data_IF_401846637417
#
_entry.id   IF_401846637417
#
_cell.length_a   1.000
_cell.length_b   1.000
_cell.length_c   1.000
_cell.angle_alpha   90.00
_cell.angle_beta   90.00
_cell.angle_gamma   90.00
#
_symmetry.space_group_name_H-M   'P 1'
#
loop_
_entity.id
_entity.type
_entity.pdbx_description
1 polymer ?
#
# COMPACT_ATOMS: atom_id res chain seq x y z
N UNK A 1 54.72 -28.43 -45.36
CA UNK A 1 53.09 -28.43 -44.68
C UNK A 1 52.51 -28.19 -43.23
N UNK A 2 51.76 -27.45 -43.34
CA UNK A 2 51.56 -27.22 -42.12
C UNK A 2 51.75 -26.05 -40.42
N UNK A 3 51.27 -24.92 -40.54
CA UNK A 3 50.79 -24.01 -39.75
C UNK A 3 50.27 -24.12 -38.61
N UNK A 4 50.66 -23.55 -37.35
CA UNK A 4 49.22 -22.77 -36.80
C UNK A 4 50.63 -22.06 -35.78
N UNK A 5 50.67 -20.78 -35.82
CA UNK A 5 50.14 -19.56 -34.89
C UNK A 5 49.91 -19.72 -33.14
N UNK A 6 50.41 -19.30 -32.71
CA UNK A 6 49.76 -17.90 -31.75
C UNK A 6 48.78 -18.02 -30.90
N UNK A 7 48.99 -16.87 -29.70
CA UNK A 7 49.31 -15.80 -29.04
C UNK A 7 48.17 -15.84 -27.89
N UNK A 8 48.29 -15.84 -26.43
CA UNK A 8 47.79 -15.18 -25.45
C UNK A 8 46.14 -14.58 -25.40
N UNK A 9 45.50 -15.06 -24.44
CA UNK A 9 44.40 -15.15 -23.65
C UNK A 9 43.84 -13.70 -23.38
N UNK A 10 42.85 -13.26 -24.27
CA UNK A 10 42.46 -12.55 -23.93
C UNK A 10 40.69 -12.94 -22.63
N UNK A 11 40.68 -12.28 -21.57
CA UNK A 11 40.08 -12.36 -20.32
C UNK A 11 38.88 -11.66 -20.88
N UNK A 12 37.37 -12.20 -21.12
CA UNK A 12 36.35 -11.57 -21.24
C UNK A 12 36.00 -11.04 -19.86
N UNK A 13 35.85 -10.00 -19.62
CA UNK A 13 35.25 -8.63 -18.51
C UNK A 13 33.64 -8.59 -18.96
N UNK A 14 33.26 -9.56 -17.88
CA UNK A 14 31.88 -9.34 -18.28
C UNK A 14 31.55 -7.95 -17.48
N UNK A 15 31.64 -6.64 -18.04
CA UNK A 15 30.80 -5.80 -17.44
C UNK A 15 29.51 -6.19 -16.68
N UNK A 16 29.65 -5.82 -15.71
CA UNK A 16 27.79 -6.21 -14.92
C UNK A 16 27.35 -4.74 -15.65
N UNK A 17 26.29 -5.13 -16.00
CA UNK A 17 24.98 -4.04 -16.20
C UNK A 17 24.21 -4.34 -14.30
N UNK A 18 25.00 -3.34 -13.88
CA UNK A 18 24.07 -3.00 -12.51
C UNK A 18 22.90 -2.18 -13.17
N UNK A 19 22.06 -2.78 -13.56
CA UNK A 19 20.53 -2.36 -14.35
C UNK A 19 20.32 -1.02 -12.85
N UNK A 20 19.97 0.49 -13.38
CA UNK A 20 19.19 1.03 -12.58
C UNK A 20 17.70 0.33 -12.00
N UNK A 21 17.20 -0.30 -12.61
CA UNK A 21 15.76 -1.10 -12.55
C UNK A 21 16.16 -1.87 -10.99
N UNK A 22 17.34 -2.16 -10.40
CA UNK A 22 17.37 -3.00 -9.26
C UNK A 22 17.21 -2.40 -7.92
N UNK A 23 17.68 -0.94 -8.30
CA UNK A 23 17.63 -0.30 -7.15
C UNK A 23 16.18 0.87 -6.89
N UNK A 24 15.69 0.68 -7.59
CA UNK A 24 14.00 0.91 -7.41
C UNK A 24 13.31 -0.26 -6.58
N UNK A 25 13.43 -1.53 -6.49
CA UNK A 25 13.17 -2.51 -5.79
C UNK A 25 13.32 -2.36 -4.26
N UNK A 26 14.30 -2.02 -3.97
CA UNK A 26 14.59 -2.06 -2.27
C UNK A 26 14.01 -0.81 -1.37
N UNK A 27 13.57 0.42 -2.02
CA UNK A 27 12.79 1.38 -1.07
C UNK A 27 11.37 1.26 -0.97
N UNK A 28 10.62 -0.36 -1.18
CA UNK A 28 9.35 -0.59 -0.57
C UNK A 28 9.00 -1.76 0.05
N UNK A 29 8.29 -1.72 1.37
CA UNK A 29 7.68 -2.41 2.28
C UNK A 29 6.19 -2.33 1.65
N UNK A 30 5.33 -3.44 1.75
CA UNK A 30 4.10 -3.96 1.40
C UNK A 30 3.60 -5.01 2.77
N UNK A 31 2.99 -4.44 3.35
CA UNK A 31 2.65 -5.57 4.65
C UNK A 31 1.30 -5.69 4.83
N UNK A 32 0.77 -6.79 5.45
CA UNK A 32 -0.81 -6.59 6.53
C UNK A 32 0.37 -6.38 7.50
N UNK A 33 -0.65 -5.11 8.66
CA UNK A 33 -0.10 -5.03 9.37
C UNK A 33 -0.92 -4.78 10.42
N UNK A 34 -1.13 -5.75 11.91
CA UNK A 34 -1.68 -5.09 13.27
C UNK A 34 -1.36 -3.86 13.80
N UNK A 35 -2.64 -2.56 14.27
CA UNK A 35 -1.93 -1.78 14.22
C UNK A 35 -1.55 -1.86 15.88
N UNK A 36 -0.73 -0.81 16.21
CA UNK A 36 -0.08 -1.49 17.78
C UNK A 36 -0.84 0.24 18.49
N UNK A 37 -0.04 1.04 18.04
CA UNK A 37 -0.53 2.70 18.27
C UNK A 37 -0.68 3.59 16.98
N UNK A 38 -0.67 4.51 16.98
CA UNK A 38 -1.12 6.08 15.93
C UNK A 38 -0.98 7.06 16.41
N UNK A 39 -0.11 7.77 16.69
CA UNK A 39 0.34 8.95 17.68
C UNK A 39 0.84 10.30 16.74
N UNK A 40 0.30 11.02 17.16
CA UNK A 40 0.44 12.52 16.51
C UNK A 40 1.49 13.23 16.88
N UNK A 41 2.55 13.65 16.12
CA UNK A 41 3.80 14.40 17.49
C UNK A 41 4.02 15.56 16.05
N UNK A 42 4.79 16.54 16.61
CA UNK A 42 5.32 18.02 16.10
C UNK A 42 6.75 17.86 15.86
N UNK A 43 6.99 17.46 14.32
CA UNK A 43 8.49 17.51 13.88
C UNK A 43 9.17 18.64 14.12
N UNK A 44 10.53 18.64 14.31
CA UNK A 44 11.41 19.51 14.93
C UNK A 44 11.62 19.74 13.30
N UNK A 45 12.00 21.26 13.12
CA UNK A 45 11.53 22.02 11.67
C UNK A 45 12.66 23.21 12.09
N UNK A 46 12.78 23.93 10.69
CA UNK A 46 13.84 25.02 10.47
C UNK A 46 12.42 26.48 10.89
N UNK A 47 12.50 27.28 11.22
CA UNK A 47 11.79 28.58 11.78
C UNK A 47 11.00 28.81 10.67
N UNK A 48 11.38 28.68 8.96
CA UNK A 48 10.47 29.46 8.03
C UNK A 48 9.85 28.06 7.12
N UNK A 49 9.77 26.84 7.98
CA UNK A 49 8.98 25.74 7.38
C UNK A 49 7.75 25.67 7.97
N UNK A 50 6.86 25.89 6.56
CA UNK A 50 5.29 25.36 6.97
C UNK A 50 4.88 24.31 6.87
N UNK A 51 4.41 23.57 7.69
CA UNK A 51 4.21 22.24 7.87
C UNK A 51 2.50 22.27 7.10
N UNK A 52 2.26 21.17 6.53
CA UNK A 52 0.33 21.77 5.80
C UNK A 52 0.27 20.27 5.97
N UNK A 53 0.62 19.47 6.56
CA UNK A 53 0.40 18.35 6.98
C UNK A 53 0.57 17.96 8.48
N UNK A 54 -0.50 16.80 9.48
CA UNK A 54 -0.19 16.63 10.22
C UNK A 54 0.53 15.74 10.56
N UNK A 55 1.92 15.05 11.55
CA UNK A 55 2.58 13.83 11.50
C UNK A 55 2.28 12.95 12.82
N UNK A 56 2.46 11.69 11.84
CA UNK A 56 2.27 10.99 13.03
C UNK A 56 3.54 9.86 13.23
N UNK A 57 3.75 9.39 14.35
CA UNK A 57 4.21 7.96 13.82
C UNK A 57 3.94 7.00 14.37
N UNK A 58 3.66 6.06 13.53
CA UNK A 58 3.04 4.81 13.06
C UNK A 58 3.58 3.66 13.67
N UNK A 59 2.79 2.55 14.70
CA UNK A 59 3.81 1.46 14.68
C UNK A 59 2.52 0.09 14.63
N UNK A 60 3.41 -0.82 13.79
CA UNK A 60 2.07 -1.79 13.43
C UNK A 60 3.28 -3.54 13.57
N UNK A 61 2.50 -4.45 13.65
CA UNK A 61 3.27 -5.80 13.70
C UNK A 61 3.09 -6.13 12.67
N UNK A 62 4.02 -7.01 12.29
CA UNK A 62 4.23 -7.00 10.47
C UNK A 62 3.19 -8.68 10.25
N UNK A 63 2.46 -9.08 10.40
CA UNK A 63 1.10 -10.21 9.99
C UNK A 63 1.83 -11.09 8.72
N UNK A 64 1.73 -10.00 8.11
CA UNK A 64 1.99 -10.91 6.36
C UNK A 64 2.96 -9.84 5.70
N UNK A 65 4.26 -10.34 4.87
CA UNK A 65 4.86 -9.43 4.23
C UNK A 65 4.32 -9.69 2.69
N UNK A 66 3.97 -9.19 1.42
CA UNK A 66 3.06 -8.88 0.50
C UNK A 66 4.24 -8.49 0.04
N UNK A 67 5.01 -7.71 -0.27
CA UNK A 67 6.24 -7.49 -1.13
C UNK A 67 7.70 -6.54 -0.32
N UNK A 68 9.05 -6.73 -0.79
CA UNK A 68 10.06 -5.62 -0.08
C UNK A 68 10.62 -7.16 0.80
N UNK A 69 11.31 -6.26 1.43
CA UNK A 69 12.53 -7.24 2.37
C UNK A 69 12.00 -6.30 4.11
N UNK A 70 11.94 -6.87 4.69
CA UNK A 70 11.57 -6.64 6.30
C UNK A 70 11.68 -8.25 7.31
N UNK A 71 12.73 -8.10 8.49
CA UNK A 71 12.76 -9.34 9.50
C UNK A 71 12.21 -8.90 10.82
N UNK A 72 11.50 -7.74 11.10
CA UNK A 72 11.35 -7.46 12.06
C UNK A 72 10.06 -7.86 12.28
N UNK A 73 9.37 -7.77 13.48
CA UNK A 73 8.01 -8.30 14.04
C UNK A 73 6.97 -7.36 13.93
N UNK A 74 8.15 -5.93 14.19
CA UNK A 74 7.04 -4.62 13.98
C UNK A 74 7.73 -3.19 13.49
N UNK A 75 6.99 -2.55 12.79
CA UNK A 75 7.80 -1.70 11.81
C UNK A 75 7.16 -0.48 12.92
N UNK A 76 8.22 0.85 12.68
CA UNK A 76 7.59 1.78 12.90
C UNK A 76 7.77 2.96 11.70
N UNK A 77 7.19 3.59 11.59
CA UNK A 77 6.96 4.63 10.45
C UNK A 77 6.10 6.02 10.71
N UNK A 78 6.69 6.88 9.82
CA UNK A 78 6.07 8.40 9.95
C UNK A 78 4.98 8.50 8.58
N UNK A 79 4.00 8.80 9.20
CA UNK A 79 2.72 9.06 8.24
C UNK A 79 2.53 10.38 8.13
N UNK A 80 1.71 11.12 6.66
CA UNK A 80 1.52 12.64 6.69
C UNK A 80 0.61 12.67 6.35
N UNK A 81 -0.56 13.10 7.27
CA UNK A 81 -1.69 13.79 6.29
C UNK A 81 -2.48 14.76 6.73
N UNK A 82 -3.16 15.58 5.45
CA UNK A 82 -3.46 17.03 5.26
C UNK A 82 -4.84 16.65 5.89
N UNK A 83 -5.38 15.58 6.26
CA UNK A 83 -7.00 15.32 6.58
C UNK A 83 -7.13 15.09 8.39
N UNK A 84 -6.22 15.43 9.12
CA UNK A 84 -6.11 15.19 10.59
C UNK A 84 -5.62 13.49 10.52
N UNK A 85 -6.37 12.73 11.49
CA UNK A 85 -5.74 11.47 11.90
C UNK A 85 -6.01 10.19 10.30
N UNK A 86 -4.54 10.15 10.25
CA UNK A 86 -4.61 8.83 9.00
C UNK A 86 -6.05 8.19 8.91
N UNK A 87 -6.47 7.81 7.34
CA UNK A 87 -7.31 6.86 7.58
C UNK A 87 -7.34 5.59 8.27
N UNK A 88 -5.66 5.13 7.46
CA UNK A 88 -5.80 3.94 8.31
C UNK A 88 -5.98 3.23 9.48
N UNK A 89 -5.43 4.53 10.68
CA UNK A 89 -5.30 4.13 11.81
C UNK A 89 -6.71 3.99 12.34
N UNK A 90 -7.84 4.09 11.55
CA UNK A 90 -9.45 3.37 11.55
C UNK A 90 -9.69 1.85 12.07
N UNK A 91 -8.69 1.09 11.54
CA UNK A 91 -9.15 -0.25 11.09
C UNK A 91 -8.16 -0.55 12.54
N UNK A 92 -8.44 -2.35 12.35
CA UNK A 92 -6.96 -2.74 13.57
C UNK A 92 -6.05 -3.39 12.90
N UNK A 93 -6.37 -4.09 11.10
CA UNK A 93 -5.31 -4.25 10.26
C UNK A 93 -5.99 -3.80 9.07
N UNK A 94 -4.67 -3.12 8.31
CA UNK A 94 -4.39 -2.69 7.34
C UNK A 94 -3.16 -3.09 5.93
N UNK A 95 -3.88 -3.58 5.01
CA UNK A 95 -1.95 -3.32 3.76
C UNK A 95 -1.69 -2.20 3.68
N UNK A 96 -0.34 -1.84 4.17
CA UNK A 96 0.27 -0.67 4.15
C UNK A 96 1.48 -1.02 3.02
N UNK A 97 1.71 0.15 2.70
CA UNK A 97 2.75 0.80 2.02
C UNK A 97 3.90 1.78 2.09
N UNK A 98 4.89 1.38 2.83
CA UNK A 98 6.05 1.89 3.25
C UNK A 98 7.41 1.95 2.72
N UNK A 99 7.63 3.10 2.19
CA UNK A 99 8.75 3.27 1.91
C UNK A 99 10.10 3.60 2.48
N UNK A 100 11.15 2.87 2.14
CA UNK A 100 12.20 3.25 2.95
C UNK A 100 13.30 4.43 2.48
N UNK A 101 13.97 5.09 3.69
CA UNK A 101 14.70 5.90 3.04
C UNK A 101 16.12 5.85 4.04
N UNK A 102 17.24 5.11 3.92
CA UNK A 102 18.07 4.65 5.34
C UNK A 102 17.46 3.33 5.99
N UNK A 103 17.81 4.55 7.22
CA UNK A 103 16.74 3.48 8.41
C UNK A 103 15.51 4.15 8.93
N UNK A 104 15.15 5.12 8.15
CA UNK A 104 13.83 5.78 8.01
C UNK A 104 12.90 5.41 7.45
N UNK A 105 11.34 5.03 7.87
CA UNK A 105 9.82 4.11 7.48
C UNK A 105 8.89 5.42 7.21
N UNK A 106 8.15 5.84 5.80
CA UNK A 106 7.49 6.47 5.65
C UNK A 106 6.39 5.98 5.06
N UNK A 107 4.95 6.00 5.42
CA UNK A 107 4.10 5.84 4.84
C UNK A 107 3.91 5.88 3.60
N UNK A 108 3.18 5.58 2.26
CA UNK A 108 2.68 6.30 0.94
C UNK A 108 1.78 6.83 1.03
N UNK A 109 1.63 8.00 1.33
CA UNK A 109 0.57 8.87 1.62
C UNK A 109 -0.78 8.60 0.57
N UNK A 110 -1.75 8.02 1.76
CA UNK A 110 -2.89 7.71 0.88
C UNK A 110 -3.06 6.69 0.34
N UNK A 111 -2.10 5.33 0.51
CA UNK A 111 -1.63 4.56 -0.21
C UNK A 111 -2.28 2.98 1.00
N UNK A 112 -3.35 2.79 1.15
CA UNK A 112 -3.71 1.37 2.64
C UNK A 112 -4.30 1.27 1.78
N UNK A 113 -5.28 -0.48 2.34
CA UNK A 113 -6.42 -0.81 2.11
C UNK A 113 -6.41 -1.75 3.43
N UNK A 114 -8.05 -1.13 3.95
CA UNK A 114 -8.34 -1.91 5.37
C UNK A 114 -8.50 -3.40 5.07
N UNK A 115 -8.16 -4.31 5.46
CA UNK A 115 -8.27 -5.47 5.50
C UNK A 115 -8.42 -6.75 6.51
N UNK A 116 -9.41 -7.92 6.23
CA UNK A 116 -10.12 -8.59 7.21
C UNK A 116 -10.01 -9.71 6.79
N UNK A 117 -9.91 -11.03 7.95
CA UNK A 117 -9.89 -11.77 7.57
C UNK A 117 -11.16 -12.66 6.87
N UNK A 118 -10.83 -13.75 6.20
CA UNK A 118 -11.35 -14.73 5.73
C UNK A 118 -12.22 -15.70 6.50
N UNK A 119 -13.12 -16.21 6.52
CA UNK A 119 -13.34 -17.36 7.61
C UNK A 119 -12.07 -18.55 7.46
N UNK A 120 -11.28 -18.72 6.28
CA UNK A 120 -9.76 -19.98 6.11
C UNK A 120 -8.87 -18.87 6.81
N UNK A 121 -8.43 -17.88 7.77
CA UNK A 121 -7.98 -17.05 8.00
C UNK A 121 -6.80 -16.64 6.97
N UNK A 122 -7.66 -16.08 5.60
CA UNK A 122 -6.30 -15.49 5.15
C UNK A 122 -6.77 -13.95 4.82
N UNK A 123 -5.75 -13.07 4.43
CA UNK A 123 -6.40 -11.34 4.34
C UNK A 123 -6.47 -10.98 2.85
N UNK A 124 -7.95 -10.28 3.21
CA UNK A 124 -8.54 -9.84 2.14
C UNK A 124 -8.87 -8.54 2.57
N UNK A 125 -8.75 -7.21 1.45
CA UNK A 125 -9.79 -6.37 0.99
C UNK A 125 -11.03 -6.17 0.94
N UNK A 126 -12.09 -5.48 1.33
CA UNK A 126 -13.31 -5.35 0.83
C UNK A 126 -13.62 -4.68 -0.75
N UNK A 127 -14.65 -5.27 -1.30
CA UNK A 127 -14.88 -4.72 -2.67
C UNK A 127 -14.70 -2.71 -2.68
N UNK A 128 -14.09 -3.04 -4.38
CA UNK A 128 -14.50 -1.34 -4.58
C UNK A 128 -15.09 -0.42 -3.75
N UNK A 129 -14.48 0.57 -2.77
CA UNK A 129 -15.20 1.31 -2.34
C UNK A 129 -15.46 2.99 -3.04
N UNK A 130 -16.23 3.33 -3.56
CA UNK A 130 -16.73 4.47 -4.78
C UNK A 130 -15.77 4.04 -6.05
N UNK A 131 -16.39 5.03 -7.14
CA UNK A 131 -15.98 4.66 -7.98
C UNK A 131 -14.39 4.85 -8.72
N UNK A 132 -13.32 5.83 -7.72
CA UNK A 132 -12.14 5.59 -8.00
C UNK A 132 -11.81 4.04 -7.37
N UNK A 133 -12.07 3.56 -6.72
CA UNK A 133 -11.12 2.55 -6.25
C UNK A 133 -11.81 1.29 -7.34
N UNK A 134 -13.15 1.67 -7.86
CA UNK A 134 -13.32 0.27 -8.49
C UNK A 134 -13.16 0.61 -9.99
N UNK A 135 -12.61 1.60 -10.57
CA UNK A 135 -11.71 2.03 -11.81
C UNK A 135 -10.47 2.10 -11.27
N UNK A 136 -9.68 1.88 -10.75
CA UNK A 136 -8.45 1.72 -10.47
C UNK A 136 -8.09 -0.15 -10.30
N UNK A 137 -8.98 -0.44 -9.89
CA UNK A 137 -9.18 -2.09 -9.76
C UNK A 137 -9.62 -2.96 -11.05
N UNK A 138 -10.18 -2.28 -12.17
CA UNK A 138 -10.91 -2.78 -12.98
C UNK A 138 -9.66 -3.76 -14.05
N UNK A 139 -10.20 -4.95 -14.33
CA UNK A 139 -9.12 -5.72 -14.90
C UNK A 139 -7.66 -6.15 -13.97
N UNK A 140 -7.94 -5.87 -12.31
CA UNK A 140 -6.35 -6.02 -12.08
C UNK A 140 -7.16 -6.91 -11.28
N UNK A 141 -7.97 -6.27 -10.00
CA UNK A 141 -8.21 -6.90 -8.54
C UNK A 141 -9.63 -7.22 -9.11
N UNK A 142 -10.46 -8.50 -9.06
CA UNK A 142 -11.97 -8.12 -9.34
C UNK A 142 -12.67 -8.97 -7.78
N UNK A 143 -13.62 -8.30 -7.42
CA UNK A 143 -13.90 -8.77 -6.21
C UNK A 143 -15.33 -9.48 -6.00
N UNK A 144 -14.86 -11.07 -5.33
CA UNK A 144 -15.53 -11.98 -5.56
C UNK A 144 -16.06 -12.21 -4.00
N UNK A 145 -17.48 -12.76 -3.92
CA UNK A 145 -18.20 -13.03 -2.90
C UNK A 145 -17.12 -14.16 -2.03
N UNK A 146 -17.08 -13.67 -0.53
CA UNK A 146 -16.30 -14.05 0.38
C UNK A 146 -16.99 -14.43 1.72
N UNK A 147 -16.58 -15.61 2.48
CA UNK A 147 -17.21 -15.88 3.43
C UNK A 147 -16.41 -15.13 4.63
N UNK A 148 -17.07 -13.88 5.13
CA UNK A 148 -16.30 -12.76 5.99
C UNK A 148 -16.62 -13.23 7.02
N UNK A 149 -15.30 -12.68 7.79
CA UNK A 149 -15.74 -12.64 9.85
C UNK A 149 -16.96 -11.64 9.75
N UNK A 150 -17.27 -11.32 11.17
CA UNK A 150 -18.26 -10.54 11.39
C UNK A 150 -17.78 -9.13 12.04
N UNK A 151 -16.64 -9.13 11.80
CA UNK A 151 -15.30 -7.31 12.13
C UNK A 151 -15.38 -7.09 10.49
N UNK A 152 -15.90 -8.11 9.47
CA UNK A 152 -15.49 -7.32 8.03
C UNK A 152 -16.27 -6.19 7.93
N UNK A 153 -16.09 -5.21 8.29
CA UNK A 153 -17.25 -3.67 7.78
C UNK A 153 -16.21 -2.47 7.96
N UNK A 154 -16.45 -1.62 7.17
CA UNK A 154 -15.97 -0.25 7.40
C UNK A 154 -17.54 0.15 8.32
N UNK A 155 -16.49 1.19 9.42
CA UNK A 155 -17.38 2.30 10.10
C UNK A 155 -18.09 3.79 9.16
N UNK A 156 -19.19 3.70 9.13
CA UNK A 156 -19.97 4.96 8.33
C UNK A 156 -20.00 6.41 9.15
N UNK A 157 -19.59 7.60 8.28
CA UNK A 157 -19.85 8.63 9.66
C UNK A 157 -20.93 9.03 9.33
N UNK A 158 -21.68 9.76 10.59
CA UNK A 158 -22.56 9.82 10.97
C UNK A 158 -23.10 10.94 9.63
N UNK A 159 -22.56 12.10 9.44
CA UNK A 159 -22.41 13.44 8.84
C UNK A 159 -22.73 12.47 7.24
N UNK A 160 -22.57 11.16 6.69
CA UNK A 160 -22.80 10.76 5.77
C UNK A 160 -24.32 10.79 5.19
N UNK A 161 -24.99 11.41 3.85
CA UNK A 161 -26.28 11.53 3.53
C UNK A 161 -26.37 9.82 3.11
N UNK A 162 -27.53 9.37 2.90
CA UNK A 162 -27.88 7.95 2.54
C UNK A 162 -26.97 8.30 0.66
N UNK A 163 -27.17 9.06 0.07
CA UNK A 163 -26.86 9.15 -0.89
C UNK A 163 -25.06 9.35 -1.11
N UNK A 164 -24.45 9.42 -0.13
CA UNK A 164 -22.98 9.48 -0.28
C UNK A 164 -22.62 7.99 -0.03
N UNK A 165 -23.35 7.26 0.95
CA UNK A 165 -23.39 6.02 1.57
C UNK A 165 -23.53 5.22 0.57
N UNK A 166 -24.68 5.31 -0.55
CA UNK A 166 -24.25 4.29 -1.52
C UNK A 166 -23.52 4.66 -2.64
N UNK A 167 -23.11 6.33 -2.69
CA UNK A 167 -21.76 6.19 -3.79
C UNK A 167 -20.65 5.52 -3.05
N UNK A 168 -20.66 5.43 -2.23
CA UNK A 168 -19.41 4.91 -1.57
C UNK A 168 -19.39 3.48 -1.08
N UNK A 169 -20.48 2.78 -1.20
CA UNK A 169 -20.84 1.64 -0.35
C UNK A 169 -21.33 0.68 -1.78
N UNK A 170 -21.75 0.74 -2.75
CA UNK A 170 -22.23 0.20 -3.56
C UNK A 170 -22.75 -1.07 -3.10
N UNK A 171 -24.41 -1.73 -3.07
CA UNK A 171 -24.94 -2.95 -2.55
C UNK A 171 -24.57 -4.08 -3.50
N UNK A 172 -23.65 -4.07 -4.01
CA UNK A 172 -23.58 -5.50 -5.56
C UNK A 172 -21.63 -5.68 -4.31
N UNK A 173 -21.49 -4.97 -3.44
CA UNK A 173 -20.38 -5.42 -2.38
C UNK A 173 -20.26 -5.00 -1.04
N UNK A 174 -21.56 -4.50 -0.79
CA UNK A 174 -21.56 -4.18 0.85
C UNK A 174 -22.98 -3.97 1.17
N UNK A 175 -23.35 -4.83 2.47
CA UNK A 175 -24.50 -4.35 3.55
C UNK A 175 -24.51 -3.63 4.18
N UNK A 176 -24.85 -2.48 3.91
CA UNK A 176 -24.69 -1.33 4.93
C UNK A 176 -26.01 -1.82 6.00
N UNK A 177 -25.96 -1.50 7.34
CA UNK A 177 -26.54 -1.78 8.81
C UNK A 177 -26.11 -0.89 9.83
N UNK A 178 -27.25 0.16 10.22
CA UNK A 178 -26.82 0.91 11.09
C UNK A 178 -25.87 1.53 10.41
N UNK A 179 -24.50 2.43 11.08
CA UNK A 179 -23.14 2.93 11.25
C UNK A 179 -22.38 2.02 10.51
N UNK A 180 -22.74 1.02 9.84
CA UNK A 180 -21.75 -0.12 9.37
C UNK A 180 -21.60 -0.39 7.65
N UNK A 181 -20.72 -0.79 7.11
CA UNK A 181 -20.94 -1.11 6.02
C UNK A 181 -20.09 -2.47 5.83
N UNK A 182 -20.76 -3.92 6.25
CA UNK A 182 -20.40 -4.85 6.17
C UNK A 182 -19.97 -5.40 4.90
N UNK A 183 -18.75 -6.12 4.34
CA UNK A 183 -18.69 -6.35 2.95
C UNK A 183 -18.90 -7.82 2.61
N UNK A 184 -19.53 -8.13 1.87
CA UNK A 184 -20.34 -9.11 0.69
C UNK A 184 -19.08 -9.73 -0.32
N UNK A 185 -18.03 -8.91 -0.87
CA UNK A 185 -17.41 -9.41 -1.57
C UNK A 185 -16.16 -8.54 -1.23
N UNK A 186 -14.90 -9.63 -2.09
CA UNK A 186 -12.93 -8.97 -1.37
C UNK A 186 -12.03 -9.52 -2.37
N UNK A 187 -11.16 -8.95 -2.28
CA UNK A 187 -10.33 -8.72 -3.20
C UNK A 187 -8.60 -9.37 -2.50
N UNK A 188 -8.17 -10.59 -2.80
CA UNK A 188 -6.51 -10.76 -1.81
C UNK A 188 -5.50 -9.59 -1.80
N UNK A 189 -5.36 -9.80 -0.98
CA UNK A 189 -4.10 -8.66 -0.68
C UNK A 189 -2.99 -8.49 -1.48
N UNK A 190 -2.06 -9.85 -2.18
CA UNK A 190 -1.54 -9.67 -3.40
C UNK A 190 -2.34 -9.42 -4.70
N UNK A 191 -3.18 -9.15 -4.99
CA UNK A 191 -4.39 -8.29 -6.64
C UNK A 191 -4.34 -6.99 -5.79
N UNK A 192 -4.41 -6.58 -4.58
CA UNK A 192 -4.67 -5.21 -4.42
C UNK A 192 -3.40 -4.68 -4.32
N UNK A 193 -2.12 -4.87 -3.85
CA UNK A 193 -0.96 -4.92 -3.78
C UNK A 193 -0.46 -4.13 -5.68
N UNK A 194 -0.82 -5.46 -6.43
CA UNK A 194 -1.32 -5.03 -7.69
C UNK A 194 -1.68 -3.89 -8.45
N UNK A 195 -3.01 -3.21 -8.09
CA UNK A 195 -3.49 -1.92 -8.19
C UNK A 195 -2.82 -0.95 -8.39
N UNK A 196 -2.28 -0.74 -6.95
CA UNK A 196 -1.28 -0.38 -6.52
C UNK A 196 0.17 0.17 -7.10
N UNK A 197 0.51 -1.00 -7.02
CA UNK A 197 1.50 -1.24 -8.52
C UNK A 197 1.54 -0.41 -9.98
N UNK A 198 0.27 -0.64 -10.39
CA UNK A 198 -0.20 -0.63 -11.45
C UNK A 198 -0.22 1.02 -11.66
N UNK A 199 -1.16 1.32 -10.72
CA UNK A 199 -1.73 2.92 -10.88
C UNK A 199 -0.50 4.07 -9.93
N UNK A 200 -1.05 4.49 -9.24
CA UNK A 200 -0.56 5.50 -8.10
C UNK A 200 1.28 4.82 -7.69
N UNK A 201 1.54 4.24 -7.39
CA UNK A 201 2.88 3.85 -7.32
C UNK A 201 3.79 4.44 -8.24
N UNK A 202 3.36 3.63 -9.61
CA UNK A 202 3.61 3.55 -11.35
C UNK A 202 3.94 5.11 -11.59
N UNK A 203 2.66 5.81 -11.26
CA UNK A 203 2.49 7.34 -11.09
C UNK A 203 3.72 7.85 -10.85
N UNK A 204 3.88 7.74 -9.29
CA UNK A 204 5.15 8.24 -8.82
C UNK A 204 6.62 8.04 -8.78
N UNK A 205 6.51 7.53 -10.12
CA UNK A 205 7.81 6.80 -10.66
C UNK A 205 8.84 5.51 -10.19
N UNK A 206 8.00 4.48 -9.33
CA UNK A 206 8.14 3.40 -9.02
C UNK A 206 7.57 2.59 -10.18
N UNK A 207 8.73 1.18 -10.43
CA UNK A 207 8.21 0.04 -11.07
C UNK A 207 8.00 0.48 -12.59
N UNK A 208 9.33 0.74 -13.28
CA UNK A 208 9.26 1.80 -14.45
C UNK A 208 8.19 3.17 -14.48
N UNK A 209 7.75 3.77 -13.91
CA UNK A 209 7.06 4.70 -14.09
C UNK A 209 8.17 6.26 -14.34
N UNK A 210 7.22 7.34 -14.75
CA UNK A 210 7.87 8.34 -15.00
C UNK A 210 7.75 9.52 -13.96
N UNK A 211 8.33 9.83 -12.90
CA UNK A 211 8.20 10.96 -11.92
C UNK A 211 7.49 12.17 -12.32
N UNK A 212 7.92 12.51 -13.54
CA UNK A 212 7.37 13.82 -13.91
C UNK A 212 6.36 14.18 -14.29
N UNK A 213 5.37 12.81 -14.48
CA UNK A 213 3.74 13.07 -14.24
C UNK A 213 3.07 12.84 -13.06
N UNK A 214 3.99 13.18 -11.91
CA UNK A 214 3.32 12.87 -10.74
C UNK A 214 2.71 14.07 -9.63
N UNK A 215 3.30 14.92 -10.26
CA UNK A 215 2.54 15.90 -9.59
C UNK A 215 1.50 16.85 -10.00
N UNK A 216 0.00 16.50 -9.68
CA UNK A 216 -0.76 17.02 -9.63
C UNK A 216 -1.98 17.04 -8.02
#
# INVERSE_FOLDING_TARGET
>A
MHRRIRQWSLACVFAAGFSIEAAAQENLIVFVGEKLSVEQFEPVREKNVILMDAVFKARYRVEQLVYGEYDGETIEFEAYDHYGVPPFSGFPHALLFVSRDGNRFYHQKYQFYPVFHTASGAWFGCGPVGESDLRDREGIAEAKPMPWSSDAYHPLKPEWSSKDRRKLFAREHFRIDGDKAYCLTGSPVDELFEVKKRTVLKARGMFGGDATKAAD
#
